data_IF_930466657534
#
_entry.id   IF_930466657534
#
_cell.length_a   1.000
_cell.length_b   1.000
_cell.length_c   1.000
_cell.angle_alpha   90.00
_cell.angle_beta   90.00
_cell.angle_gamma   90.00
#
_symmetry.space_group_name_H-M   'P 1'
#
loop_
_entity.id
_entity.type
_entity.pdbx_description
1 polymer ?
#
# COMPACT_ATOMS: atom_id res chain seq x y z
N UNK A 1 8.42 -8.53 10.89
CA UNK A 1 8.04 -8.57 9.44
C UNK A 1 9.39 -9.09 9.12
N UNK A 2 9.86 -10.21 8.24
CA UNK A 2 10.83 -10.51 7.69
C UNK A 2 10.92 -10.14 6.35
N UNK A 3 12.45 -9.67 6.48
CA UNK A 3 12.83 -9.16 5.49
C UNK A 3 13.84 -10.59 4.28
N UNK A 4 13.93 -10.34 3.18
CA UNK A 4 14.75 -10.63 2.68
C UNK A 4 15.06 -10.13 1.32
N UNK A 5 16.56 -10.57 0.68
CA UNK A 5 16.94 -10.10 -0.59
C UNK A 5 16.68 -10.68 -1.89
N UNK A 6 16.09 -10.11 -2.99
CA UNK A 6 15.55 -10.48 -4.51
C UNK A 6 15.80 -11.98 -4.56
N UNK A 7 17.29 -12.42 -4.38
CA UNK A 7 17.81 -13.58 -4.43
C UNK A 7 17.15 -14.87 -3.78
N UNK A 8 17.13 -14.03 -2.63
CA UNK A 8 16.75 -15.52 -1.77
C UNK A 8 15.27 -15.60 -1.71
N UNK A 9 14.31 -14.37 -1.75
CA UNK A 9 13.22 -14.59 -2.16
C UNK A 9 12.66 -15.37 -3.25
N UNK A 10 13.60 -15.42 -4.42
CA UNK A 10 13.00 -16.31 -5.86
C UNK A 10 13.61 -17.40 -5.11
N UNK A 11 15.16 -17.82 -5.28
CA UNK A 11 15.14 -19.32 -4.54
C UNK A 11 14.20 -20.17 -3.57
N UNK A 12 13.84 -18.99 -2.36
CA UNK A 12 12.73 -19.86 -1.11
C UNK A 12 11.31 -19.57 -1.65
N UNK A 13 10.70 -18.81 -3.12
CA UNK A 13 9.41 -18.75 -3.00
C UNK A 13 8.24 -19.40 -2.43
N UNK A 14 8.36 -20.91 -2.94
CA UNK A 14 7.50 -21.46 -2.42
C UNK A 14 7.26 -21.59 -0.68
N UNK A 15 8.17 -22.15 -0.19
CA UNK A 15 8.35 -21.33 0.93
C UNK A 15 8.24 -20.60 2.07
N UNK A 16 8.24 -19.20 0.87
CA UNK A 16 7.58 -17.72 1.75
C UNK A 16 6.32 -17.42 1.20
N UNK A 17 5.48 -18.38 0.16
CA UNK A 17 4.37 -18.50 0.07
C UNK A 17 3.63 -18.75 0.98
N UNK A 18 4.35 -20.24 1.45
CA UNK A 18 4.09 -21.23 2.59
C UNK A 18 3.71 -20.21 3.80
N UNK A 19 4.69 -19.83 4.23
CA UNK A 19 5.10 -19.25 5.67
C UNK A 19 3.71 -17.99 5.88
N UNK A 20 4.07 -17.25 4.17
CA UNK A 20 2.53 -16.22 4.22
C UNK A 20 1.03 -17.11 4.58
N UNK A 21 0.95 -17.79 3.36
CA UNK A 21 -0.88 -18.08 3.18
C UNK A 21 -0.81 -19.26 4.89
N UNK A 22 0.12 -19.70 5.74
CA UNK A 22 -0.33 -20.84 6.55
C UNK A 22 -0.06 -19.85 7.91
N UNK A 23 1.23 -19.44 8.27
CA UNK A 23 1.55 -18.93 9.44
C UNK A 23 1.32 -17.39 9.36
N UNK A 24 0.79 -16.95 8.70
CA UNK A 24 0.02 -15.58 8.26
C UNK A 24 1.47 -14.37 8.59
N UNK A 25 2.27 -14.88 8.33
CA UNK A 25 3.56 -13.82 8.42
C UNK A 25 3.79 -12.50 6.98
N UNK A 26 3.88 -11.32 7.36
CA UNK A 26 3.81 -10.63 6.26
C UNK A 26 5.60 -10.78 6.03
N UNK A 27 6.01 -10.61 4.78
CA UNK A 27 7.24 -10.76 4.25
C UNK A 27 8.18 -9.33 3.46
N UNK A 28 8.86 -9.10 3.86
CA UNK A 28 8.97 -7.72 2.81
C UNK A 28 10.45 -8.46 2.35
N UNK A 29 10.48 -7.87 0.98
CA UNK A 29 11.66 -7.95 -0.10
C UNK A 29 12.37 -6.76 -0.37
N UNK A 30 13.15 -6.59 0.16
CA UNK A 30 14.28 -5.32 -0.11
C UNK A 30 14.76 -5.43 -1.12
N UNK A 31 14.90 -4.96 -2.05
CA UNK A 31 16.26 -4.70 -3.16
C UNK A 31 17.40 -4.24 -2.95
N UNK A 32 18.29 -4.64 -3.25
CA UNK A 32 19.81 -5.39 -3.30
C UNK A 32 20.62 -3.62 -2.97
N UNK A 33 20.07 -2.33 -2.96
CA UNK A 33 20.72 -1.51 -3.32
C UNK A 33 20.03 -0.61 -1.45
N UNK A 34 19.12 -1.52 -0.97
CA UNK A 34 18.65 -0.98 0.22
C UNK A 34 17.80 -0.02 0.17
N UNK A 35 17.36 0.59 -0.97
CA UNK A 35 16.07 1.52 -1.08
C UNK A 35 14.54 0.89 -0.71
N UNK A 36 14.27 1.67 0.67
CA UNK A 36 13.16 0.98 1.19
C UNK A 36 11.45 1.68 0.04
N UNK A 37 11.85 2.29 -0.75
CA UNK A 37 10.83 2.66 -1.64
C UNK A 37 10.48 1.91 -2.60
N UNK A 38 11.81 1.10 -2.82
CA UNK A 38 11.45 0.12 -3.69
C UNK A 38 11.46 -1.66 -3.38
N UNK A 39 10.71 -1.51 -2.15
CA UNK A 39 10.82 -2.78 -1.27
C UNK A 39 8.69 -3.54 -1.71
N UNK A 40 9.25 -4.14 -2.07
CA UNK A 40 8.14 -5.06 -1.95
C UNK A 40 7.71 -6.16 -1.04
N UNK A 41 6.35 -5.87 -0.23
CA UNK A 41 5.34 -6.77 0.60
C UNK A 41 4.41 -7.28 0.20
N UNK A 42 4.75 -8.85 0.66
CA UNK A 42 4.19 -10.07 0.69
C UNK A 42 3.21 -10.24 1.85
N UNK A 43 1.71 -10.62 1.66
CA UNK A 43 0.84 -11.01 2.02
C UNK A 43 -0.59 -11.72 1.18
N UNK A 44 -0.73 -11.98 2.43
CA UNK A 44 -2.01 -12.62 2.03
C UNK A 44 -3.25 -11.91 1.06
N UNK A 45 -3.88 -12.25 0.09
CA UNK A 45 -4.78 -11.60 -1.08
C UNK A 45 -5.94 -11.46 0.18
N UNK A 46 -6.65 -11.88 1.02
CA UNK A 46 -7.51 -11.51 1.49
C UNK A 46 -7.23 -10.36 2.69
N UNK A 47 -5.97 -10.12 3.40
CA UNK A 47 -5.36 -9.22 3.85
C UNK A 47 -5.43 -8.00 3.23
N UNK A 48 -4.57 -7.76 2.09
CA UNK A 48 -4.23 -6.87 1.14
C UNK A 48 -5.49 -5.97 0.48
N UNK A 49 -6.85 -7.31 0.52
CA UNK A 49 -8.10 -6.55 0.02
C UNK A 49 -9.13 -6.32 0.93
N UNK A 50 -8.96 -6.71 2.49
CA UNK A 50 -9.32 -6.03 3.74
C UNK A 50 -8.48 -4.55 3.77
N UNK A 51 -7.27 -4.45 3.60
CA UNK A 51 -6.19 -2.97 3.88
C UNK A 51 -7.30 -2.29 2.76
N UNK A 52 -7.00 -2.45 1.47
CA UNK A 52 -7.37 -1.84 0.22
C UNK A 52 -9.18 -0.89 0.66
N UNK A 53 -10.13 -2.03 1.01
CA UNK A 53 -11.71 -1.52 1.39
C UNK A 53 -11.59 -0.96 2.52
N UNK A 54 -10.91 -0.73 3.68
CA UNK A 54 -10.35 0.25 5.03
C UNK A 54 -9.96 1.43 4.31
N UNK A 55 -8.99 1.38 3.08
CA UNK A 55 -8.15 2.42 2.87
C UNK A 55 -9.45 3.24 2.28
N UNK A 56 -10.22 2.34 1.46
CA UNK A 56 -11.41 3.18 0.65
C UNK A 56 -12.25 4.09 1.17
N UNK A 57 -12.72 3.17 2.48
CA UNK A 57 -13.85 3.46 3.50
C UNK A 57 -13.43 5.21 4.30
N UNK A 58 -12.26 4.89 4.56
CA UNK A 58 -11.18 6.23 4.92
C UNK A 58 -10.83 7.18 4.37
N UNK A 59 -11.12 7.23 2.70
CA UNK A 59 -11.06 8.15 1.90
C UNK A 59 -12.37 9.48 2.53
N UNK A 60 -12.26 9.98 3.25
CA UNK A 60 -12.74 11.27 3.39
C UNK A 60 -12.86 12.12 2.31
N UNK A 61 -14.55 12.88 1.95
CA UNK A 61 -14.61 13.70 0.60
C UNK A 61 -12.99 14.55 0.65
N UNK A 62 -12.46 14.74 -0.40
CA UNK A 62 -11.78 15.54 -0.63
C UNK A 62 -12.38 16.94 -0.51
N UNK A 63 -11.84 17.98 0.61
CA UNK A 63 -12.50 19.51 -0.05
C UNK A 63 -12.81 20.20 -0.53
N UNK A 64 -14.41 19.90 -1.24
CA UNK A 64 -14.45 20.26 -2.23
C UNK A 64 -13.84 21.86 -2.24
N UNK A 65 -13.56 22.57 -3.77
CA UNK A 65 -12.86 23.87 -3.71
C UNK A 65 -13.77 24.67 -3.85
N UNK A 66 -13.88 25.53 -2.64
CA UNK A 66 -14.54 26.69 -2.11
C UNK A 66 -14.91 27.25 -3.39
N UNK A 67 -15.94 27.39 -3.86
CA UNK A 67 -17.10 27.81 -4.48
C UNK A 67 -17.45 29.43 -4.30
N UNK A 68 -16.09 30.45 -5.15
CA UNK A 68 -15.66 31.74 -4.49
C UNK A 68 -17.63 32.05 -5.11
N UNK A 69 -17.69 32.95 -3.83
CA UNK A 69 -19.21 33.51 -4.12
C UNK A 69 -18.42 34.80 -5.51
N UNK A 70 -19.16 34.75 -6.35
CA UNK A 70 -19.29 35.59 -7.52
C UNK A 70 -19.76 37.08 -7.09
N UNK A 71 -18.50 38.11 -6.50
CA UNK A 71 -19.17 39.29 -5.99
C UNK A 71 -20.01 39.67 -7.33
N UNK A 72 -20.82 40.24 -7.11
CA UNK A 72 -21.98 41.53 -7.51
C UNK A 72 -20.84 42.43 -7.60
N UNK A 73 -19.74 42.69 -8.98
CA UNK A 73 -19.52 44.05 -9.31
C UNK A 73 -20.83 44.68 -9.46
N UNK A 74 -21.21 45.67 -8.68
CA UNK A 74 -22.10 47.45 -8.58
C UNK A 74 -20.92 47.88 -10.13
N UNK A 75 -21.58 47.84 -11.08
CA UNK A 75 -21.18 48.84 -12.04
C UNK A 75 -21.69 50.05 -12.07
N UNK A 76 -21.39 50.91 -11.25
CA UNK A 76 -22.14 52.36 -11.57
C UNK A 76 -21.65 53.17 -12.69
#
# INVERSE_FOLDING_TARGET
MKHYSPEIAQADLMELLTAVHQLKETIVITPTDADDIHAAVLVPKSEWEALRELAFLQQSPLPTPASKPVTEMEWG
#
